data_IF_823233972985
#
_entry.id   IF_823233972985
#
_cell.length_a   1.000
_cell.length_b   1.000
_cell.length_c   1.000
_cell.angle_alpha   90.00
_cell.angle_beta   90.00
_cell.angle_gamma   90.00
#
_symmetry.space_group_name_H-M   'P 1'
#
loop_
_entity.id
_entity.type
_entity.pdbx_description
1 polymer ?
#
# COMPACT_ATOMS: atom_id res chain seq x y z
N UNK A 1 9.82 27.46 0.17
CA UNK A 1 9.46 26.65 -0.60
C UNK A 1 8.54 25.94 -0.46
N UNK A 2 7.68 25.69 -1.21
CA UNK A 2 5.93 25.25 -1.65
C UNK A 2 6.40 23.63 -1.35
N UNK A 3 5.96 22.78 -0.42
CA UNK A 3 6.42 21.34 0.03
C UNK A 3 4.80 20.99 -1.19
N UNK A 4 5.09 20.56 -2.24
CA UNK A 4 4.11 20.21 -2.97
C UNK A 4 4.02 18.63 -2.32
N UNK A 5 2.69 18.24 -1.81
CA UNK A 5 2.09 17.46 -0.93
C UNK A 5 2.27 16.14 -2.75
N UNK A 6 3.09 15.24 -2.47
CA UNK A 6 2.75 13.74 -3.17
C UNK A 6 1.18 13.43 -3.00
N UNK A 7 0.49 13.38 -4.51
CA UNK A 7 -1.32 12.48 -4.41
C UNK A 7 -0.74 11.61 -5.04
N UNK A 8 -1.65 10.59 -4.65
CA UNK A 8 -1.85 9.09 -5.08
C UNK A 8 -3.38 8.86 -4.79
N UNK A 9 -3.88 8.09 -6.33
CA UNK A 9 -5.20 8.09 -6.35
C UNK A 9 -6.13 6.99 -5.44
N UNK A 10 -6.63 7.38 -4.88
CA UNK A 10 -7.34 7.11 -3.12
C UNK A 10 -8.91 5.78 -3.79
N UNK A 11 -8.90 6.24 -4.96
CA UNK A 11 -10.29 5.27 -5.74
C UNK A 11 -9.72 4.19 -6.35
N UNK A 12 -10.25 2.62 -5.93
CA UNK A 12 -9.68 1.56 -6.96
C UNK A 12 -10.13 1.85 -8.63
N UNK A 13 -9.55 1.43 -9.63
CA UNK A 13 -9.41 1.34 -10.35
C UNK A 13 -9.89 -0.18 -10.73
N UNK A 14 -11.29 -0.41 -11.87
CA UNK A 14 -11.35 -2.00 -12.16
C UNK A 14 -10.92 -1.74 -14.12
N UNK A 15 -9.87 -3.00 -13.77
CA UNK A 15 -9.03 -3.52 -15.09
C UNK A 15 -8.26 -2.67 -15.62
N UNK A 16 -7.23 -2.70 -14.37
CA UNK A 16 -6.19 -1.72 -14.64
C UNK A 16 -5.08 -3.18 -15.14
N UNK A 17 -4.42 -2.16 -16.56
CA UNK A 17 -3.88 -3.39 -17.24
C UNK A 17 -2.35 -3.06 -16.66
N UNK A 18 -1.50 -4.17 -17.53
CA UNK A 18 0.17 -3.88 -17.12
C UNK A 18 0.71 -2.91 -17.66
N UNK A 19 0.01 -2.88 -18.67
CA UNK A 19 0.64 -0.83 -19.59
C UNK A 19 0.28 0.14 -19.09
N UNK A 20 -1.09 0.45 -18.53
CA UNK A 20 -1.71 1.24 -17.72
C UNK A 20 -0.50 1.94 -16.17
N UNK A 21 -0.53 0.27 -16.03
CA UNK A 21 0.39 0.77 -14.32
C UNK A 21 1.87 0.97 -15.05
N UNK A 22 2.67 0.22 -16.33
CA UNK A 22 4.17 0.77 -16.33
C UNK A 22 4.01 2.77 -16.52
N UNK A 23 2.72 3.10 -16.66
CA UNK A 23 2.85 4.53 -17.35
C UNK A 23 2.53 5.32 -15.87
N UNK A 24 2.02 4.81 -14.60
CA UNK A 24 1.61 5.22 -13.86
C UNK A 24 2.91 5.13 -13.03
N UNK A 25 3.88 4.09 -12.81
CA UNK A 25 5.08 3.96 -12.48
C UNK A 25 5.91 4.68 -12.96
N UNK A 26 6.47 5.13 -14.68
CA UNK A 26 6.98 6.10 -15.00
C UNK A 26 7.08 7.41 -14.44
N UNK A 27 5.67 7.92 -14.50
CA UNK A 27 5.44 9.24 -14.26
C UNK A 27 5.42 9.65 -12.86
N UNK A 28 5.25 8.74 -11.98
CA UNK A 28 5.45 8.87 -10.58
C UNK A 28 7.04 8.34 -10.06
N UNK A 29 8.02 7.92 -10.53
CA UNK A 29 9.17 7.43 -10.49
C UNK A 29 9.29 6.82 -9.46
N UNK A 30 8.25 6.01 -9.18
CA UNK A 30 8.24 5.01 -8.04
C UNK A 30 9.11 3.79 -8.04
N UNK A 31 9.67 3.31 -7.07
CA UNK A 31 10.60 1.97 -7.08
C UNK A 31 10.10 0.53 -7.65
N UNK A 32 10.43 -0.09 -8.25
CA UNK A 32 10.05 -1.30 -8.79
C UNK A 32 11.63 -2.31 -9.03
N UNK A 33 11.83 -3.01 -8.38
CA UNK A 33 12.84 -4.10 -8.53
C UNK A 33 13.45 -4.35 -10.08
N UNK A 34 12.36 -4.70 -11.13
CA UNK A 34 12.76 -4.89 -12.07
C UNK A 34 13.06 -3.93 -13.22
N UNK A 35 11.88 -2.67 -12.97
CA UNK A 35 11.72 -2.06 -13.94
C UNK A 35 11.40 -0.70 -13.96
N UNK A 36 12.25 -0.62 -12.60
CA UNK A 36 12.55 0.91 -12.16
C UNK A 36 13.27 0.21 -11.28
N UNK A 37 14.88 0.04 -11.50
CA UNK A 37 15.27 -0.34 -10.30
C UNK A 37 16.29 0.52 -9.49
N UNK A 38 16.89 1.46 -10.16
CA UNK A 38 16.95 3.34 -10.01
C UNK A 38 15.80 4.10 -9.54
N UNK A 39 15.24 3.77 -9.61
CA UNK A 39 13.24 4.39 -9.34
C UNK A 39 13.81 5.29 -7.67
N UNK A 40 13.43 6.45 -8.23
CA UNK A 40 13.87 7.30 -6.76
C UNK A 40 13.06 7.04 -5.63
N UNK A 41 14.00 6.92 -4.27
CA UNK A 41 13.03 6.90 -2.86
C UNK A 41 12.50 8.15 -2.85
N UNK A 42 11.19 7.67 -3.09
CA UNK A 42 10.32 8.91 -2.81
C UNK A 42 10.47 9.38 -1.15
N UNK A 43 10.09 10.97 -1.42
CA UNK A 43 10.47 11.92 -0.38
C UNK A 43 9.66 11.12 0.54
N UNK A 44 9.00 10.40 1.34
CA UNK A 44 8.30 9.40 2.52
C UNK A 44 8.77 10.18 3.50
N UNK A 45 7.91 10.70 4.20
CA UNK A 45 8.70 10.75 5.79
C UNK A 45 7.63 10.40 6.95
N UNK A 46 7.69 9.31 7.23
CA UNK A 46 7.39 8.35 8.10
C UNK A 46 7.45 8.42 9.26
N UNK A 47 6.56 9.09 9.97
CA UNK A 47 6.13 9.17 11.62
C UNK A 47 5.37 8.19 12.30
N UNK A 48 6.10 7.75 12.86
CA UNK A 48 5.12 6.35 14.11
C UNK A 48 4.37 7.12 15.09
N UNK A 49 2.70 7.48 15.22
CA UNK A 49 2.34 8.24 15.85
C UNK A 49 1.68 6.26 16.61
N UNK A 50 0.56 6.79 17.78
CA UNK A 50 -0.33 6.19 18.45
C UNK A 50 -1.24 6.62 18.42
N UNK A 51 -2.44 6.11 18.17
CA UNK A 51 -3.88 6.60 18.72
C UNK A 51 -4.78 5.64 19.00
N UNK A 52 -5.67 6.01 20.36
CA UNK A 52 -6.33 5.20 21.19
C UNK A 52 -5.46 3.68 21.39
N UNK A 53 -4.07 3.66 21.64
CA UNK A 53 -3.93 2.46 21.90
C UNK A 53 -3.00 1.93 20.57
N UNK A 54 -3.68 2.27 19.54
CA UNK A 54 -3.03 1.52 18.35
C UNK A 54 -1.81 2.90 17.67
N UNK A 55 -0.89 1.38 17.04
CA UNK A 55 0.32 2.30 16.32
C UNK A 55 -0.12 2.34 14.87
N UNK A 56 -0.01 3.46 14.48
CA UNK A 56 0.08 3.92 13.13
C UNK A 56 1.35 4.75 12.42
N UNK A 57 1.70 4.59 11.75
CA UNK A 57 2.50 5.06 10.52
C UNK A 57 2.08 6.42 9.63
N UNK A 58 1.97 7.66 9.95
CA UNK A 58 1.50 8.99 9.25
C UNK A 58 2.84 9.23 8.30
N UNK A 59 2.64 8.92 6.91
CA UNK A 59 3.02 9.40 5.82
C UNK A 59 3.35 11.21 5.51
N UNK A 60 3.91 12.32 6.15
CA UNK A 60 4.01 13.68 5.55
C UNK A 60 3.85 13.98 4.28
N UNK A 61 4.78 13.09 3.49
CA UNK A 61 4.34 13.23 2.33
C UNK A 61 3.49 13.18 1.42
N UNK A 62 2.47 12.40 1.63
CA UNK A 62 1.49 11.63 0.75
C UNK A 62 0.60 12.21 1.59
N UNK A 63 0.44 12.59 2.90
CA UNK A 63 -0.94 12.71 4.13
C UNK A 63 -1.57 11.43 4.32
N UNK A 64 -0.66 10.10 4.30
CA UNK A 64 -1.30 9.17 4.14
C UNK A 64 -0.98 8.45 5.67
N UNK A 65 -2.09 8.04 6.43
CA UNK A 65 -1.85 6.96 7.42
C UNK A 65 -2.01 5.25 7.24
N UNK A 66 -1.23 4.81 7.83
CA UNK A 66 -1.35 3.71 7.57
C UNK A 66 -1.34 2.77 8.71
N UNK A 67 -1.93 1.35 9.11
CA UNK A 67 -1.71 1.05 9.92
C UNK A 67 -0.17 0.00 9.94
N UNK A 68 0.45 0.08 11.15
CA UNK A 68 2.04 -0.08 11.43
C UNK A 68 2.30 -1.52 11.25
N UNK A 69 0.95 -2.10 11.89
CA UNK A 69 1.04 -3.49 11.06
C UNK A 69 -0.33 -4.42 10.72
N UNK A 70 -0.48 -5.28 10.12
CA UNK A 70 -1.57 -5.48 9.04
C UNK A 70 -2.10 -6.50 9.58
N UNK A 71 -3.58 -6.86 9.08
CA UNK A 71 -3.79 -8.01 9.21
C UNK A 71 -3.06 -9.08 9.82
N UNK A 72 -3.63 -9.97 11.16
CA UNK A 72 -3.13 -11.02 11.44
C UNK A 72 -2.32 -12.09 11.06
N UNK A 73 -3.65 -12.15 10.01
CA UNK A 73 -2.88 -13.67 9.10
C UNK A 73 -3.50 -13.41 7.47
N UNK A 74 -2.84 -13.96 6.90
CA UNK A 74 -2.88 -13.95 5.11
C UNK A 74 -4.94 -14.30 5.23
N UNK A 75 -4.93 -13.87 4.13
CA UNK A 75 -6.54 -14.13 3.55
C UNK A 75 -6.47 -14.12 2.59
N UNK A 76 -7.84 -14.47 1.43
CA UNK A 76 -8.05 -14.57 0.32
C UNK A 76 -8.61 -13.21 0.07
N UNK A 77 -9.08 -12.37 -1.34
CA UNK A 77 -8.95 -11.44 -1.39
C UNK A 77 -10.81 -10.58 -1.26
N UNK A 78 -11.72 -11.97 -0.76
CA UNK A 78 -13.22 -11.88 -0.88
C UNK A 78 -12.81 -11.27 0.99
N UNK A 79 -12.04 -11.78 2.19
CA UNK A 79 -11.96 -11.90 3.12
C UNK A 79 -11.22 -10.71 4.02
N UNK A 80 -10.41 -10.05 2.20
CA UNK A 80 -9.55 -8.62 2.73
C UNK A 80 -10.54 -7.84 2.75
N UNK A 81 -11.68 -7.52 2.37
CA UNK A 81 -12.55 -6.73 2.30
C UNK A 81 -13.66 -6.68 3.64
N UNK A 82 -13.92 -8.00 3.96
CA UNK A 82 -14.34 -8.24 5.59
C UNK A 82 -13.11 -7.40 6.59
N UNK A 83 -11.78 -7.61 6.27
CA UNK A 83 -10.89 -7.30 7.26
C UNK A 83 -11.54 -5.81 7.72
N UNK A 84 -11.40 -4.89 6.41
CA UNK A 84 -11.37 -3.61 6.32
C UNK A 84 -13.21 -2.83 6.91
N UNK A 85 -13.89 -3.98 6.93
CA UNK A 85 -15.12 -3.66 7.10
C UNK A 85 -15.22 -3.78 8.60
N UNK A 86 -14.42 -4.41 9.57
CA UNK A 86 -14.50 -5.16 10.58
C UNK A 86 -13.65 -3.71 11.20
N UNK A 87 -12.62 -3.38 10.99
CA UNK A 87 -11.67 -2.02 11.03
C UNK A 87 -12.96 -1.13 11.39
N UNK A 88 -13.51 -0.76 10.30
CA UNK A 88 -14.38 0.64 10.31
C UNK A 88 -15.47 0.70 11.05
N UNK A 89 -16.15 -0.77 11.38
CA UNK A 89 -17.42 -0.79 12.26
C UNK A 89 -16.48 -0.92 13.94
N UNK A 90 -15.17 -1.49 14.21
CA UNK A 90 -15.00 -1.62 15.38
C UNK A 90 -14.18 0.07 15.95
N UNK A 91 -14.20 1.06 14.68
CA UNK A 91 -13.54 2.03 14.73
C UNK A 91 -11.96 2.02 15.42
N UNK A 92 -11.32 1.25 14.40
CA UNK A 92 -9.87 0.79 14.76
C UNK A 92 -9.04 2.22 14.65
N UNK A 93 -8.20 2.53 15.80
CA UNK A 93 -7.70 3.40 15.99
C UNK A 93 -8.88 5.04 16.40
N UNK A 94 -9.79 4.69 16.52
CA UNK A 94 -10.75 5.95 16.47
C UNK A 94 -11.47 6.45 15.32
N UNK A 95 -11.13 5.54 14.11
CA UNK A 95 -11.39 5.45 12.40
C UNK A 95 -12.12 4.96 11.82
N UNK A 96 -13.23 5.59 10.95
CA UNK A 96 -13.53 4.92 10.05
C UNK A 96 -13.52 4.96 8.89
N UNK A 97 -12.57 5.17 8.01
CA UNK A 97 -12.37 5.27 6.94
C UNK A 97 -11.20 4.47 6.12
N UNK A 98 -10.76 3.41 7.22
CA UNK A 98 -9.76 2.32 6.63
C UNK A 98 -10.11 1.50 5.15
N UNK A 99 -9.38 1.74 4.73
CA UNK A 99 -9.50 0.92 3.11
C UNK A 99 -8.13 0.45 2.33
N UNK A 100 -8.76 -0.81 1.89
CA UNK A 100 -7.80 -1.47 0.80
C UNK A 100 -6.32 -0.17 0.28
N UNK A 101 -5.34 0.10 0.37
CA UNK A 101 -4.57 0.54 -0.76
C UNK A 101 -4.53 0.16 -1.99
N UNK A 102 -4.67 1.72 -2.69
CA UNK A 102 -4.40 1.37 -4.16
C UNK A 102 -3.23 1.01 -4.28
N UNK A 103 -2.85 0.58 -5.60
CA UNK A 103 -1.18 -0.23 -6.22
C UNK A 103 -0.64 1.32 -5.75
N UNK A 104 -0.59 2.02 -6.32
CA UNK A 104 0.24 3.21 -6.30
C UNK A 104 0.77 3.49 -5.12
N UNK A 105 -0.37 3.71 -4.07
CA UNK A 105 -0.24 4.14 -2.77
C UNK A 105 0.61 3.00 -1.75
N UNK A 106 0.00 1.69 -2.48
CA UNK A 106 0.69 0.40 -1.85
C UNK A 106 2.51 0.17 -2.28
N UNK A 107 2.94 0.78 -3.65
CA UNK A 107 4.08 0.76 -4.06
C UNK A 107 4.66 1.53 -3.38
N UNK A 108 4.29 2.94 -3.23
CA UNK A 108 5.05 3.85 -2.35
C UNK A 108 5.55 3.67 -1.51
N UNK A 109 5.17 2.91 -0.76
CA UNK A 109 5.92 1.57 0.44
C UNK A 109 7.06 1.85 0.03
N UNK A 110 7.30 1.35 -1.14
CA UNK A 110 8.72 0.24 -1.24
C UNK A 110 9.87 1.33 -1.44
N UNK A 111 10.94 0.98 -0.70
CA UNK A 111 12.31 1.65 -1.04
C UNK A 111 13.15 0.76 -1.96
N UNK A 112 14.22 1.27 -2.73
CA UNK A 112 15.63 0.55 -2.67
C UNK A 112 16.22 0.47 -1.91
N UNK A 113 16.66 -0.99 -2.04
CA UNK A 113 17.70 -1.24 -1.17
C UNK A 113 16.68 -2.17 -0.09
N UNK A 114 17.54 -3.51 1.00
CA UNK A 114 16.24 -4.17 1.71
C UNK A 114 17.07 -3.50 3.05
N UNK A 115 15.94 -3.61 3.78
CA UNK A 115 16.02 -3.24 5.53
C UNK A 115 16.68 -4.46 6.02
N UNK A 116 17.35 -4.27 7.17
CA UNK A 116 18.20 -5.25 7.89
C UNK A 116 17.06 -6.73 8.07
N UNK A 117 15.38 -6.41 7.97
CA UNK A 117 14.69 -7.93 7.66
C UNK A 117 14.47 -8.30 6.66
N UNK A 118 15.45 -7.61 5.36
CA UNK A 118 15.91 -8.21 4.09
C UNK A 118 14.14 -8.15 3.32
N UNK A 119 13.56 -6.17 3.89
CA UNK A 119 12.13 -6.17 2.79
C UNK A 119 12.93 -4.79 1.97
N UNK A 120 12.17 -4.74 1.09
CA UNK A 120 12.22 -3.44 0.12
C UNK A 120 11.16 -2.60 1.19
N UNK A 121 10.91 -2.48 2.62
CA UNK A 121 9.80 -0.88 3.04
C UNK A 121 10.55 -0.56 4.17
N UNK A 122 11.12 0.36 4.64
CA UNK A 122 10.90 1.36 6.17
C UNK A 122 11.22 -0.10 7.20
N UNK A 123 11.95 0.22 8.17
CA UNK A 123 11.91 -0.51 9.06
C UNK A 123 10.70 -0.29 10.11
N UNK A 124 10.22 0.92 10.08
CA UNK A 124 8.93 1.26 11.38
C UNK A 124 8.07 0.42 10.89
N UNK A 125 7.85 -0.41 9.60
CA UNK A 125 6.35 -1.24 9.55
C UNK A 125 7.03 -2.74 9.55
N UNK A 126 5.86 -3.26 10.14
CA UNK A 126 5.72 -4.91 10.72
C UNK A 126 6.15 -5.44 9.53
N UNK A 127 7.19 -6.38 9.76
CA UNK A 127 7.61 -7.57 8.72
C UNK A 127 6.94 -8.49 8.38
N UNK A 128 5.97 -8.57 9.65
CA UNK A 128 5.33 -9.86 8.91
C UNK A 128 4.10 -9.54 7.66
N UNK A 129 3.72 -8.35 7.28
CA UNK A 129 3.16 -8.27 6.08
C UNK A 129 4.16 -7.77 4.95
N UNK A 130 4.47 -9.11 4.39
CA UNK A 130 6.22 -9.16 2.96
C UNK A 130 5.28 -8.97 1.90
N UNK A 131 3.94 -9.11 1.96
CA UNK A 131 2.85 -9.07 1.14
C UNK A 131 1.68 -8.82 1.20
N UNK A 132 0.86 -7.60 0.03
CA UNK A 132 -0.11 -7.26 0.65
C UNK A 132 -1.01 -7.18 -0.56
N UNK A 133 -2.53 -7.00 -0.13
CA UNK A 133 -3.53 -6.75 -1.35
C UNK A 133 -3.58 -5.77 -1.32
N UNK A 134 -4.13 -5.16 -2.77
CA UNK A 134 -4.50 -3.84 -3.31
C UNK A 134 -5.70 -3.61 -3.64
N UNK A 135 -6.58 -2.90 -3.65
CA UNK A 135 -7.66 -2.19 -3.93
C UNK A 135 -8.07 -2.46 -5.38
N UNK A 136 -6.86 -2.56 -6.35
CA UNK A 136 -7.02 -2.59 -7.74
C UNK A 136 -7.09 -3.55 -8.12
N UNK A 137 -8.07 -3.53 -9.33
CA UNK A 137 -8.65 -5.43 -9.76
C UNK A 137 -7.67 -5.02 -11.69
N UNK A 138 -7.41 -5.97 -12.13
CA UNK A 138 -6.94 -6.49 -13.24
C UNK A 138 -7.70 -6.41 -14.23
N UNK A 139 -7.21 -6.09 -15.60
CA UNK A 139 -7.58 -6.66 -16.75
C UNK A 139 -7.71 -7.73 -17.29
N UNK A 140 -7.17 -8.52 -16.50
CA UNK A 140 -7.99 -10.09 -16.51
C UNK A 140 -9.07 -10.62 -16.33
N UNK A 141 -9.02 -11.54 -16.07
CA UNK A 141 -10.57 -12.40 -14.91
C UNK A 141 -10.41 -12.31 -13.84
N UNK A 142 -11.74 -11.92 -12.89
CA UNK A 142 -12.04 -11.31 -11.66
C UNK A 142 -10.81 -11.72 -10.32
N UNK A 143 -9.55 -10.78 -10.56
CA UNK A 143 -8.01 -10.90 -10.18
C UNK A 143 -7.75 -9.48 -9.27
N UNK A 144 -7.14 -9.62 -8.35
CA UNK A 144 -6.56 -7.94 -7.74
C UNK A 144 -4.95 -7.88 -7.74
N UNK A 145 -4.34 -6.61 -7.77
CA UNK A 145 -2.81 -6.66 -7.33
C UNK A 145 -2.62 -6.72 -6.56
N UNK A 146 -1.41 -7.01 -6.30
CA UNK A 146 -0.43 -7.39 -4.63
C UNK A 146 0.83 -6.61 -4.97
N UNK A 147 1.25 -6.06 -3.91
CA UNK A 147 2.43 -5.82 -4.05
C UNK A 147 3.21 -6.69 -2.54
N UNK A 148 4.55 -6.90 -3.35
CA UNK A 148 5.62 -8.02 -2.16
C UNK A 148 6.89 -6.86 -1.72
N UNK A 149 7.01 -6.77 -0.75
CA UNK A 149 8.14 -6.32 0.15
C UNK A 149 9.32 -6.78 -0.12
N UNK A 150 9.45 -8.37 0.04
CA UNK A 150 10.52 -9.40 0.00
C UNK A 150 11.49 -9.29 -0.89
N UNK A 151 10.67 -8.70 -2.15
CA UNK A 151 11.16 -9.04 -3.57
C UNK A 151 11.17 -7.68 -4.31
N UNK A 152 10.23 -6.60 -3.66
CA UNK A 152 10.27 -5.24 -4.58
C UNK A 152 9.81 -5.31 -5.47
N UNK A 153 8.40 -6.12 -6.08
CA UNK A 153 7.63 -5.64 -7.22
C UNK A 153 6.10 -6.27 -7.01
N UNK A 154 5.40 -5.47 -8.01
CA UNK A 154 4.14 -5.86 -7.54
C UNK A 154 3.48 -6.48 -9.26
N UNK A 155 2.64 -7.60 -8.83
CA UNK A 155 2.07 -8.49 -9.59
C UNK A 155 0.11 -9.28 -9.35
N UNK A 156 -0.11 -9.49 -10.23
CA UNK A 156 -1.44 -10.07 -10.29
C UNK A 156 -1.10 -12.19 -9.90
N UNK A 157 -1.71 -12.34 -8.26
CA UNK A 157 -1.91 -13.49 -7.73
C UNK A 157 -2.53 -14.67 -8.57
N UNK A 158 -2.74 -15.50 -8.27
CA UNK A 158 -3.34 -16.41 -8.83
C UNK A 158 -3.66 -17.90 -7.83
N UNK A 159 -4.79 -17.86 -7.18
CA UNK A 159 -5.05 -18.64 -5.60
C UNK A 159 -4.26 -18.93 -4.77
N UNK A 160 -4.30 -17.33 -3.78
CA UNK A 160 -3.36 -16.78 -3.01
C UNK A 160 -3.94 -16.24 -1.98
N UNK A 161 -3.21 -15.53 -0.95
CA UNK A 161 -4.21 -15.42 0.60
C UNK A 161 -2.41 -15.10 0.42
N UNK A 162 -2.95 -13.22 0.80
CA UNK A 162 -1.70 -11.98 0.73
C UNK A 162 -2.47 -11.23 2.52
N UNK A 163 -1.64 -10.61 2.98
CA UNK A 163 -1.89 -9.84 4.09
C UNK A 163 -3.08 -8.77 3.65
N UNK A 164 -3.22 -7.53 4.81
CA UNK A 164 -3.59 -6.38 4.35
C UNK A 164 -2.95 -5.60 5.54
N UNK A 165 -2.77 -4.08 4.67
CA UNK A 165 -1.80 -3.05 5.23
C UNK A 165 -3.15 -2.25 5.38
N UNK A 166 -3.78 -1.62 6.04
CA UNK A 166 -5.23 -0.87 6.06
C UNK A 166 -4.38 0.41 5.90
N UNK A 167 -5.25 1.45 4.96
CA UNK A 167 -4.44 2.78 4.39
C UNK A 167 -5.82 3.74 4.88
N UNK A 168 -5.85 5.19 5.26
CA UNK A 168 -6.78 6.34 4.86
C UNK A 168 -6.04 7.61 4.78
N UNK A 169 -6.80 8.24 3.98
CA UNK A 169 -6.10 9.74 4.49
C UNK A 169 -7.34 10.23 2.75
N UNK A 170 -6.77 11.76 2.73
CA UNK A 170 -7.92 12.43 2.06
C UNK A 170 -8.08 11.72 0.26
N UNK A 171 -9.59 11.38 0.19
CA UNK A 171 -10.00 11.02 -1.52
C UNK A 171 -9.11 11.68 -2.22
N UNK A 172 -7.80 12.29 -3.22
CA UNK A 172 -7.96 13.10 -4.53
C UNK A 172 -8.63 11.99 -5.50
N UNK A 173 -9.41 13.43 -5.74
CA UNK A 173 -10.50 13.09 -7.50
C UNK A 173 -9.48 14.17 -8.19
N UNK A 174 -9.06 13.94 -9.08
CA UNK A 174 -8.85 14.62 -10.31
C UNK A 174 -10.08 15.15 -10.88
#
# INVERSE_FOLDING_TARGET
>A
MFSTTMKFRSRALNQLSPFDFETLVLQKEVFEQFWNGEGKRLPNRYKMIKQKGEKLIKDRATELTWQQSGSPNEMIYEEASGYITELNKQKFAGCKDWRLPTLDEAMSLMKPGKNPRNLHIESGFDSKQEWIWTADEADSEVVWWAVTFRIGYCYVPVDSAYYVRAVRGEIWVP
#
